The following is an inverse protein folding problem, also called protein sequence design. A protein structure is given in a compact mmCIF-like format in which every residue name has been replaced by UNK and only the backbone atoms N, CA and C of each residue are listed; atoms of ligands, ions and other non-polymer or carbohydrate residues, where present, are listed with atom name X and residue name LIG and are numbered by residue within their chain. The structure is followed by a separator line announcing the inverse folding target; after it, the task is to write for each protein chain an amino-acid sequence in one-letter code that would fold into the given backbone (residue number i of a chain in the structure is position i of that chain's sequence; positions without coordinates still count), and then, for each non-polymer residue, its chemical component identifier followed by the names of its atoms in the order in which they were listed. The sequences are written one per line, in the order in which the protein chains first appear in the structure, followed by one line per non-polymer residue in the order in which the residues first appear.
data_IF_759266607100
#
_entry.id   IF_759266607100
#
_cell.length_a   1.000
_cell.length_b   1.000
_cell.length_c   1.000
_cell.angle_alpha   90.00
_cell.angle_beta   90.00
_cell.angle_gamma   90.00
#
_symmetry.space_group_name_H-M   'P 1'
#
loop_
_entity.id
_entity.type
_entity.pdbx_description
1 polymer ?
#
# COMPACT_ATOMS: atom_id res chain seq x y z
N UNK A 1 -14.74 -33.37 -3.14
CA UNK A 1 -14.39 -32.66 -2.02
C UNK A 1 -12.92 -32.68 -1.61
N UNK A 2 -12.26 -32.33 -2.26
CA UNK A 2 -10.86 -31.91 -1.98
C UNK A 2 -10.15 -30.92 -0.88
N UNK A 3 -10.27 -31.21 0.47
CA UNK A 3 -9.03 -29.63 1.01
C UNK A 3 -8.01 -29.53 0.41
N UNK A 4 -8.09 -28.38 0.49
CA UNK A 4 -6.26 -28.18 -0.25
C UNK A 4 -6.07 -27.91 0.95
N UNK A 5 -5.35 -29.54 1.85
CA UNK A 5 -4.05 -28.64 2.87
C UNK A 5 -3.36 -27.83 2.42
N UNK A 6 -3.00 -26.66 2.86
CA UNK A 6 -1.75 -25.85 3.06
C UNK A 6 -0.84 -26.24 3.12
N UNK A 7 -0.01 -26.46 3.10
CA UNK A 7 1.67 -27.45 3.08
C UNK A 7 2.28 -25.92 4.55
N UNK A 8 1.96 -26.70 5.51
CA UNK A 8 2.85 -26.11 6.69
C UNK A 8 3.07 -24.61 6.56
N UNK A 9 2.28 -23.51 7.37
CA UNK A 9 1.82 -22.79 7.20
C UNK A 9 3.12 -21.73 7.50
N UNK A 10 3.64 -20.85 6.04
CA UNK A 10 4.99 -20.12 6.40
C UNK A 10 4.12 -19.08 7.22
N UNK A 11 4.78 -18.47 8.12
CA UNK A 11 3.82 -17.21 8.69
C UNK A 11 3.95 -15.90 8.24
N UNK A 12 3.23 -15.51 7.25
CA UNK A 12 2.86 -14.28 6.68
C UNK A 12 3.72 -13.25 7.18
N UNK A 13 4.03 -12.98 8.97
CA UNK A 13 4.64 -12.06 8.75
C UNK A 13 6.40 -11.96 8.82
N UNK A 14 6.67 -13.19 8.53
CA UNK A 14 7.99 -13.61 8.20
C UNK A 14 8.13 -13.74 6.64
N UNK A 15 9.64 -14.02 6.27
CA UNK A 15 9.54 -13.80 4.58
C UNK A 15 9.43 -14.85 4.33
N UNK A 16 8.99 -14.65 3.10
CA UNK A 16 8.66 -16.05 2.44
C UNK A 16 9.45 -16.92 2.01
N UNK A 17 9.25 -17.71 1.07
CA UNK A 17 10.06 -18.85 0.30
C UNK A 17 10.78 -18.24 -0.57
N UNK A 18 10.70 -17.09 -1.69
CA UNK A 18 11.51 -16.68 -2.48
C UNK A 18 12.41 -15.26 -2.45
N UNK A 19 13.59 -15.63 -3.15
CA UNK A 19 14.66 -14.79 -2.91
C UNK A 19 14.41 -13.33 -3.95
N UNK A 20 13.55 -12.70 -3.62
CA UNK A 20 13.34 -11.75 -4.27
C UNK A 20 14.92 -10.41 -4.43
N UNK A 21 15.08 -9.86 -5.76
CA UNK A 21 16.09 -8.74 -5.67
C UNK A 21 15.62 -7.64 -7.00
N UNK A 22 15.40 -6.05 -6.29
CA UNK A 22 15.92 -5.13 -6.79
C UNK A 22 16.55 -4.87 -8.43
N UNK A 23 15.34 -4.40 -9.15
CA UNK A 23 15.98 -3.97 -10.38
C UNK A 23 15.34 -2.31 -10.39
N UNK A 24 16.07 -1.43 -10.57
CA UNK A 24 16.15 -0.20 -10.68
C UNK A 24 15.88 -0.15 -12.43
N UNK A 25 14.88 0.89 -12.25
CA UNK A 25 14.49 1.24 -13.80
C UNK A 25 14.39 3.21 -13.85
N UNK A 26 15.14 3.40 -14.62
CA UNK A 26 15.43 4.81 -15.18
C UNK A 26 14.14 5.32 -16.14
N UNK A 27 14.43 6.68 -16.08
CA UNK A 27 13.51 7.89 -16.48
C UNK A 27 13.40 7.29 -18.19
N UNK A 28 14.29 6.66 -19.18
CA UNK A 28 14.63 6.34 -19.97
C UNK A 28 13.71 5.25 -20.68
N UNK A 29 13.20 4.20 -19.87
CA UNK A 29 12.26 2.83 -19.91
C UNK A 29 10.90 3.48 -19.23
N UNK A 30 11.02 3.86 -18.35
CA UNK A 30 9.92 4.51 -18.32
C UNK A 30 9.88 5.97 -17.44
N UNK A 31 8.42 6.72 -17.64
CA UNK A 31 8.34 8.22 -17.56
C UNK A 31 8.71 8.76 -16.10
N UNK A 32 8.68 7.93 -15.00
CA UNK A 32 8.84 7.96 -13.89
C UNK A 32 10.26 6.73 -13.50
N UNK A 33 11.04 7.79 -12.84
CA UNK A 33 11.71 6.11 -12.27
C UNK A 33 11.40 5.18 -11.23
N UNK A 34 11.24 3.38 -11.13
CA UNK A 34 10.33 2.78 -10.34
C UNK A 34 11.84 1.82 -10.01
N UNK A 35 11.68 1.83 -8.94
CA UNK A 35 12.11 0.18 -8.84
C UNK A 35 11.43 -0.84 -8.45
N UNK A 36 11.80 -2.07 -9.55
CA UNK A 36 10.43 -3.25 -9.22
C UNK A 36 11.46 -4.88 -8.52
N UNK A 37 10.73 -5.21 -7.58
CA UNK A 37 11.36 -6.08 -6.39
C UNK A 37 10.72 -7.27 -6.96
N UNK A 38 11.65 -8.41 -7.45
CA UNK A 38 10.87 -9.12 -8.27
C UNK A 38 11.59 -10.86 -7.63
N UNK A 39 11.14 -11.66 -7.56
CA UNK A 39 11.54 -13.34 -7.10
C UNK A 39 12.27 -13.20 -8.54
N UNK A 40 13.43 -14.36 -8.21
CA UNK A 40 14.58 -14.60 -9.21
C UNK A 40 13.78 -16.20 -9.70
N UNK A 41 13.29 -17.03 -8.76
CA UNK A 41 12.56 -18.32 -9.06
C UNK A 41 11.87 -18.14 -10.27
N UNK A 42 12.15 -19.29 -10.97
CA UNK A 42 11.05 -19.42 -12.45
C UNK A 42 9.41 -19.46 -11.79
N UNK A 43 8.70 -19.11 -12.55
CA UNK A 43 7.40 -18.59 -11.85
C UNK A 43 6.28 -18.07 -12.96
N UNK A 44 5.57 -17.39 -13.19
CA UNK A 44 4.52 -16.81 -12.73
C UNK A 44 3.89 -15.91 -11.93
N UNK A 45 3.80 -14.63 -11.89
CA UNK A 45 3.71 -13.74 -10.53
C UNK A 45 2.67 -12.91 -10.32
N UNK A 46 1.81 -12.68 -9.72
CA UNK A 46 1.16 -11.51 -9.30
C UNK A 46 1.47 -10.04 -9.22
N UNK A 47 1.19 -9.17 -9.54
CA UNK A 47 1.88 -7.38 -9.92
C UNK A 47 1.47 -6.72 -8.56
N UNK A 48 2.17 -6.27 -8.13
CA UNK A 48 1.46 -4.96 -7.34
C UNK A 48 1.99 -3.37 -7.44
N UNK A 49 1.32 -2.31 -7.57
CA UNK A 49 1.99 -1.51 -7.53
C UNK A 49 1.63 -0.73 -6.06
N UNK A 50 3.00 -0.05 -5.28
CA UNK A 50 2.86 0.34 -4.05
C UNK A 50 3.17 1.77 -4.52
N UNK A 51 2.38 2.55 -3.80
CA UNK A 51 2.83 4.35 -4.01
C UNK A 51 3.07 4.43 -2.68
N UNK A 52 4.39 5.40 -2.61
CA UNK A 52 4.72 5.98 -1.84
C UNK A 52 4.14 7.60 -1.44
N UNK A 53 4.01 8.19 0.49
CA UNK A 53 3.21 9.06 0.67
C UNK A 53 4.01 10.25 0.22
N UNK A 54 3.50 11.65 0.66
CA UNK A 54 4.16 12.69 0.57
C UNK A 54 5.39 13.32 1.13
N UNK A 55 5.88 13.69 0.04
CA UNK A 55 7.64 13.62 0.13
C UNK A 55 8.82 12.63 0.46
N UNK A 56 8.03 11.50 0.36
CA UNK A 56 9.13 10.57 0.70
C UNK A 56 9.27 9.87 -0.51
N UNK A 57 10.29 8.96 -0.15
CA UNK A 57 11.41 8.24 -1.14
C UNK A 57 10.48 7.00 -1.32
N UNK A 58 10.54 6.46 -2.97
CA UNK A 58 9.96 4.84 -3.04
C UNK A 58 11.18 4.51 -2.06
N UNK A 59 12.48 4.16 -2.04
CA UNK A 59 13.55 3.34 -1.32
C UNK A 59 13.17 3.32 0.01
N UNK A 60 12.03 4.16 0.74
CA UNK A 60 11.85 3.99 2.05
C UNK A 60 11.03 2.89 2.06
N UNK A 61 10.85 2.54 1.79
CA UNK A 61 9.75 0.67 1.04
C UNK A 61 10.81 -0.51 1.00
N UNK A 62 11.64 0.02 1.00
CA UNK A 62 12.40 -1.38 0.12
C UNK A 62 12.30 -2.85 0.98
N UNK A 63 12.21 -2.77 2.63
CA UNK A 63 12.05 -3.71 3.15
C UNK A 63 10.27 -4.33 3.25
N UNK A 64 9.34 -3.54 3.05
CA UNK A 64 8.20 -3.77 2.86
C UNK A 64 8.15 -4.63 1.66
N UNK A 65 8.12 -3.87 0.49
CA UNK A 65 8.59 -4.35 -0.94
C UNK A 65 8.91 -5.64 -0.92
N UNK A 66 10.34 -6.30 -0.43
CA UNK A 66 11.05 -7.21 -0.31
C UNK A 66 9.96 -8.39 0.46
N UNK A 67 9.75 -7.99 1.36
CA UNK A 67 8.45 -8.55 2.44
C UNK A 67 7.73 -9.41 1.51
N UNK A 68 7.33 -8.65 0.68
CA UNK A 68 5.43 -9.16 -0.30
C UNK A 68 6.06 -9.63 -1.46
N UNK A 69 7.11 -9.31 -2.00
CA UNK A 69 8.10 -10.23 -3.01
C UNK A 69 8.30 -11.32 -2.83
N UNK A 70 9.29 -11.35 -1.64
CA UNK A 70 9.40 -12.96 -1.08
C UNK A 70 8.59 -14.01 -0.79
N UNK A 71 6.97 -13.26 -0.72
CA UNK A 71 5.86 -14.03 -0.70
C UNK A 71 5.63 -14.49 -2.06
N UNK A 72 5.68 -14.43 -2.81
CA UNK A 72 5.48 -14.11 -4.64
C UNK A 72 4.96 -13.37 -5.82
N UNK A 73 5.42 -11.95 -5.17
CA UNK A 73 4.52 -11.09 -5.86
C UNK A 73 5.95 -10.39 -6.44
N UNK A 74 5.18 -9.81 -8.12
CA UNK A 74 6.19 -8.50 -8.34
C UNK A 74 5.61 -7.33 -7.65
N UNK A 75 6.78 -6.59 -7.27
CA UNK A 75 6.42 -4.90 -6.25
C UNK A 75 6.87 -4.25 -7.30
N UNK A 76 6.48 -3.35 -8.17
CA UNK A 76 6.99 -2.46 -8.51
C UNK A 76 6.13 -0.83 -7.58
N UNK A 77 7.63 -0.10 -7.16
CA UNK A 77 7.54 0.77 -6.17
C UNK A 77 7.98 2.43 -7.15
N UNK A 78 6.99 2.93 -7.35
CA UNK A 78 7.43 4.24 -8.74
C UNK A 78 7.48 5.29 -7.94
N UNK A 79 8.53 6.11 -8.26
CA UNK A 79 8.76 7.46 -7.90
C UNK A 79 7.96 8.46 -8.36
N UNK A 80 7.07 9.08 -7.60
CA UNK A 80 5.64 9.62 -8.50
C UNK A 80 6.06 11.01 -8.86
N UNK A 81 6.87 11.67 -8.60
CA UNK A 81 6.96 13.09 -8.42
C UNK A 81 9.21 13.24 -8.19
N UNK A 82 9.63 14.21 -8.71
CA UNK A 82 10.96 14.51 -8.23
C UNK A 82 11.17 16.19 -7.45
N UNK A 83 11.99 16.16 -6.25
CA UNK A 83 11.86 17.33 -5.47
C UNK A 83 10.78 17.63 -5.02
N UNK A 84 11.53 18.86 -4.17
CA UNK A 84 10.36 19.41 -2.36
C UNK A 84 9.12 20.21 -3.15
N UNK A 85 9.49 21.13 -4.63
CA UNK A 85 8.47 21.84 -4.49
C UNK A 85 6.59 21.61 -4.87
N UNK A 86 6.56 20.12 -4.41
CA UNK A 86 5.27 19.76 -4.48
C UNK A 86 4.40 20.00 -3.89
N UNK A 87 3.11 20.39 -4.11
CA UNK A 87 1.99 20.84 -4.02
C UNK A 87 1.19 19.88 -2.99
N UNK A 88 0.21 20.10 -1.84
CA UNK A 88 -0.73 19.14 -1.27
C UNK A 88 -1.28 18.16 -2.17
N UNK A 89 -1.95 18.81 -3.22
CA UNK A 89 -2.70 17.90 -3.71
C UNK A 89 -1.81 16.69 -4.77
N UNK A 90 -2.44 15.49 -4.81
CA UNK A 90 -2.11 14.11 -4.66
C UNK A 90 -2.37 14.07 -7.02
N UNK A 91 -2.55 14.86 -7.52
CA UNK A 91 -3.16 14.72 -8.79
C UNK A 91 -2.17 14.14 -9.68
N UNK A 92 -0.96 15.08 -9.86
CA UNK A 92 0.66 14.50 -10.55
C UNK A 92 1.01 12.56 -9.86
N UNK A 93 0.66 12.12 -8.63
CA UNK A 93 0.67 10.92 -8.20
C UNK A 93 -0.83 9.94 -9.09
N UNK A 94 -1.58 10.29 -9.32
CA UNK A 94 -2.99 9.64 -9.83
C UNK A 94 -2.13 9.72 -11.04
N UNK A 95 -1.82 10.58 -11.68
CA UNK A 95 -1.18 10.29 -13.34
C UNK A 95 -0.09 9.72 -13.69
N UNK A 96 1.24 9.71 -12.36
CA UNK A 96 2.10 9.04 -12.74
C UNK A 96 1.61 7.23 -12.52
N UNK A 97 1.16 7.25 -11.61
CA UNK A 97 0.58 5.79 -11.16
C UNK A 97 -0.33 5.02 -12.86
N UNK A 98 -1.48 5.88 -13.38
CA UNK A 98 -1.69 5.24 -14.10
C UNK A 98 -0.81 5.45 -15.31
N UNK A 99 0.15 5.99 -15.26
CA UNK A 99 1.66 5.90 -16.77
C UNK A 99 2.21 4.56 -16.35
N UNK A 100 2.72 4.56 -15.43
CA UNK A 100 3.45 3.20 -15.14
C UNK A 100 2.16 2.20 -15.19
N UNK A 101 1.18 2.24 -14.76
CA UNK A 101 0.12 1.01 -15.07
C UNK A 101 -0.24 0.59 -16.50
N UNK A 102 0.05 1.76 -17.11
CA UNK A 102 -0.22 1.90 -19.12
C UNK A 102 0.63 1.26 -19.76
N UNK A 103 2.22 1.28 -19.16
CA UNK A 103 3.29 0.61 -19.22
C UNK A 103 3.62 -0.71 -18.90
N UNK A 104 2.89 -1.82 -18.37
CA UNK A 104 2.89 -2.60 -17.56
C UNK A 104 3.09 -3.95 -18.88
N UNK A 105 1.79 -3.76 -19.79
CA UNK A 105 1.68 -4.55 -20.89
C UNK A 105 3.13 -4.64 -21.60
N UNK A 106 3.53 -4.01 -22.22
CA UNK A 106 4.87 -3.55 -22.99
C UNK A 106 6.13 -3.23 -22.69
N UNK A 107 6.06 -3.11 -21.11
CA UNK A 107 6.95 -2.72 -21.04
C UNK A 107 7.77 -3.85 -19.52
N UNK A 108 6.94 -4.43 -18.93
CA UNK A 108 7.33 -4.84 -17.67
C UNK A 108 7.70 -6.36 -17.28
N UNK A 109 7.52 -7.14 -18.79
CA UNK A 109 8.44 -8.31 -18.92
C UNK A 109 9.47 -8.39 -19.83
N UNK A 110 9.97 -7.22 -20.17
CA UNK A 110 10.77 -6.48 -20.94
C UNK A 110 12.42 -6.57 -20.18
N UNK A 111 12.07 -6.14 -18.64
CA UNK A 111 13.43 -5.64 -17.79
C UNK A 111 13.46 -6.89 -16.37
N UNK A 112 12.03 -7.86 -16.88
CA UNK A 112 12.30 -8.63 -16.04
C UNK A 112 13.21 -10.18 -15.99
N UNK A 113 13.46 -10.71 -15.21
CA UNK A 113 14.24 -12.00 -15.80
C UNK A 113 13.59 -12.98 -16.70
N UNK A 114 14.09 -13.65 -17.32
CA UNK A 114 13.44 -14.51 -18.58
C UNK A 114 12.85 -15.84 -18.47
N UNK A 115 12.78 -16.34 -16.80
CA UNK A 115 12.23 -16.93 -16.38
C UNK A 115 10.93 -16.80 -15.41
N UNK A 116 11.01 -15.55 -15.22
CA UNK A 116 9.42 -14.27 -14.11
C UNK A 116 8.94 -14.22 -15.22
N UNK A 117 7.41 -14.85 -15.01
CA UNK A 117 6.44 -13.90 -15.84
C UNK A 117 5.58 -13.40 -15.19
N UNK A 118 5.14 -12.12 -15.71
CA UNK A 118 4.24 -11.20 -14.55
C UNK A 118 2.98 -11.50 -15.23
N UNK A 119 2.16 -11.63 -14.20
CA UNK A 119 0.28 -12.05 -14.27
C UNK A 119 -0.15 -11.09 -14.17
N UNK A 120 -0.45 -10.12 -15.36
CA UNK A 120 -1.07 -8.92 -15.64
C UNK A 120 -2.72 -9.27 -14.88
N UNK A 121 -3.31 -10.18 -15.22
CA UNK A 121 -4.76 -10.51 -14.51
C UNK A 121 -4.91 -10.52 -13.45
N UNK A 122 -3.64 -10.62 -12.54
CA UNK A 122 -3.91 -10.28 -10.79
C UNK A 122 -2.97 -9.17 -10.47
N UNK A 123 -3.73 -8.23 -10.81
CA UNK A 123 -2.68 -6.65 -10.20
C UNK A 123 -3.47 -6.35 -8.97
N UNK A 124 -2.90 -5.76 -7.98
CA UNK A 124 -3.07 -5.18 -6.96
C UNK A 124 -2.54 -4.06 -6.99
N UNK A 125 -3.46 -2.72 -6.28
CA UNK A 125 -2.63 -0.87 -6.07
C UNK A 125 -2.95 -0.78 -4.67
N UNK A 126 -1.71 -0.61 -4.37
CA UNK A 126 -1.32 -0.31 -3.34
C UNK A 126 -0.90 0.92 -2.91
N UNK A 127 -1.22 1.92 -1.75
CA UNK A 127 -0.40 3.27 -1.41
C UNK A 127 -0.87 3.73 0.06
N UNK A 128 0.57 4.59 0.60
CA UNK A 128 0.59 4.70 1.55
C UNK A 128 0.27 5.95 2.01
N UNK A 129 -0.72 6.72 3.08
CA UNK A 129 -0.52 8.25 3.05
C UNK A 129 -1.20 8.97 1.83
N UNK A 130 -0.67 9.70 1.44
CA UNK A 130 -1.13 10.47 0.08
C UNK A 130 -1.15 9.64 -1.04
N UNK A 131 -0.06 8.12 -0.97
CA UNK A 131 -0.19 7.57 -1.96
C UNK A 131 -1.21 6.72 -1.97
N UNK A 132 -2.01 6.24 -0.67
CA UNK A 132 -2.83 5.72 -0.58
C UNK A 132 -4.19 6.20 -1.09
N UNK A 133 -4.39 8.05 -1.24
CA UNK A 133 -5.78 8.48 -1.82
C UNK A 133 -5.32 8.71 -2.74
N UNK A 134 -3.91 8.45 -3.60
CA UNK A 134 -3.75 8.57 -4.95
C UNK A 134 -4.15 7.27 -5.69
N UNK A 135 -4.01 5.85 -4.78
CA UNK A 135 -4.14 4.69 -5.26
C UNK A 135 -5.99 4.83 -5.41
N UNK A 136 -6.43 4.93 -4.16
CA UNK A 136 -8.09 5.32 -4.46
C UNK A 136 -8.50 5.95 -5.37
N UNK A 137 -7.86 7.02 -5.49
CA UNK A 137 -8.56 8.27 -6.64
C UNK A 137 -8.68 7.66 -8.09
N UNK A 138 -7.15 6.91 -8.35
CA UNK A 138 -6.73 6.28 -9.29
C UNK A 138 -8.33 4.97 -9.81
N UNK A 139 -8.27 4.12 -8.66
CA UNK A 139 -9.49 2.98 -9.07
C UNK A 139 -11.28 3.99 -8.72
N UNK A 140 -11.08 4.81 -8.43
CA UNK A 140 -12.24 5.14 -8.61
C UNK A 140 -12.27 6.46 -9.38
N UNK A 141 -11.58 6.61 -10.55
CA UNK A 141 -10.93 7.50 -11.43
C UNK A 141 -11.82 8.61 -11.25
N UNK A 142 -10.94 9.22 -10.49
CA UNK A 142 -11.77 10.40 -10.02
C UNK A 142 -11.25 11.71 -11.11
N UNK A 143 -9.50 11.49 -11.76
CA UNK A 143 -9.24 12.41 -12.84
C UNK A 143 -9.81 11.75 -14.43
N UNK A 144 -10.63 11.07 -14.38
CA UNK A 144 -10.67 10.69 -15.47
C UNK A 144 -9.62 9.87 -16.28
N UNK A 145 -8.71 9.18 -15.65
CA UNK A 145 -7.41 8.48 -16.65
C UNK A 145 -8.21 7.64 -17.03
N UNK A 146 -7.60 7.41 -18.35
CA UNK A 146 -7.96 6.16 -18.67
C UNK A 146 -6.57 5.15 -18.39
N UNK A 147 -7.03 4.09 -18.23
CA UNK A 147 -6.14 2.52 -17.82
C UNK A 147 -6.50 1.45 -18.91
N UNK A 148 -5.16 1.23 -19.19
CA UNK A 148 -5.18 -0.53 -20.38
C UNK A 148 -5.33 -1.87 -19.57
N UNK A 149 -5.51 -1.76 -18.20
CA UNK A 149 -5.88 -3.02 -17.42
C UNK A 149 -6.43 -2.29 -16.48
N UNK A 150 -7.29 -3.38 -15.80
CA UNK A 150 -8.12 -3.66 -14.46
C UNK A 150 -7.43 -3.88 -13.15
N UNK A 151 -7.27 -3.25 -12.08
CA UNK A 151 -6.92 -3.72 -10.84
C UNK A 151 -7.77 -4.84 -10.67
N UNK A 152 -7.45 -5.78 -9.63
CA UNK A 152 -8.14 -7.01 -9.02
C UNK A 152 -8.25 -6.52 -7.62
N UNK A 153 -7.23 -6.21 -6.85
CA UNK A 153 -7.34 -5.26 -5.41
C UNK A 153 -7.10 -4.28 -5.46
N UNK A 154 -7.51 -3.53 -4.01
CA UNK A 154 -7.16 -2.04 -3.95
C UNK A 154 -6.39 -2.32 -2.43
N UNK A 155 -5.81 -1.53 -2.21
CA UNK A 155 -5.09 -1.54 -0.73
C UNK A 155 -4.86 0.12 -0.15
N UNK A 156 -5.54 0.38 0.79
CA UNK A 156 -4.93 2.01 1.72
C UNK A 156 -4.23 1.23 2.60
N UNK A 157 -2.78 1.78 2.72
CA UNK A 157 -2.09 1.61 4.13
C UNK A 157 -2.09 2.94 4.24
N UNK A 158 -2.90 3.26 5.56
CA UNK A 158 -3.13 4.60 6.50
C UNK A 158 -3.22 5.85 5.56
N UNK A 159 -4.18 6.02 4.54
CA UNK A 159 -4.74 7.14 3.90
C UNK A 159 -5.18 8.16 4.42
N UNK A 160 -4.68 9.21 3.49
CA UNK A 160 -4.94 10.99 3.97
C UNK A 160 -5.23 11.19 2.94
N UNK A 161 -6.76 12.16 3.00
CA UNK A 161 -7.34 12.58 2.29
C UNK A 161 -7.11 14.18 2.00
N UNK A 162 -6.09 14.89 3.12
CA UNK A 162 -6.21 16.18 3.19
C UNK A 162 -5.84 16.58 4.63
N UNK A 163 -5.94 17.85 4.77
CA UNK A 163 -5.35 18.59 6.34
C UNK A 163 -6.26 18.30 7.49
N UNK A 164 -8.00 18.20 6.55
CA UNK A 164 -8.63 18.11 7.83
C UNK A 164 -10.17 17.97 7.01
N UNK A 165 -11.29 17.62 7.88
CA UNK A 165 -12.64 17.66 7.32
C UNK A 165 -12.82 19.00 6.36
N UNK A 166 -13.39 18.80 5.30
CA UNK A 166 -13.52 20.32 4.37
C UNK A 166 -12.50 21.10 3.93
N UNK A 167 -11.40 20.45 4.42
CA UNK A 167 -9.53 20.88 3.29
C UNK A 167 -9.31 19.95 3.07
N UNK A 168 -9.78 19.33 1.91
CA UNK A 168 -9.65 17.80 1.20
C UNK A 168 -8.58 18.59 0.38
N UNK A 169 -7.56 18.13 0.51
CA UNK A 169 -6.26 17.98 -0.93
C UNK A 169 -7.12 17.28 -2.57
N UNK A 170 -6.79 18.17 -3.37
CA UNK A 170 -6.99 17.22 -4.60
C UNK A 170 -6.43 15.93 -5.22
N UNK A 171 -7.33 15.01 -5.96
CA UNK A 171 -8.46 15.00 -6.14
C UNK A 171 -9.29 14.59 -4.55
N UNK A 172 -10.71 15.24 -4.53
CA UNK A 172 -11.11 14.87 -3.35
C UNK A 172 -11.74 12.99 -3.68
N UNK A 173 -11.21 12.15 -2.27
CA UNK A 173 -11.40 11.26 -2.77
C UNK A 173 -12.80 10.87 -1.68
N UNK A 174 -13.25 11.15 -1.09
CA UNK A 174 -13.92 11.28 0.35
C UNK A 174 -15.00 11.68 -0.05
N UNK A 175 -16.50 11.34 -0.30
CA UNK A 175 -17.88 11.94 -0.37
C UNK A 175 -18.63 12.03 1.48
N UNK A 176 -17.44 11.29 2.09
CA UNK A 176 -18.63 11.42 3.06
C UNK A 176 -19.87 10.71 3.55
N UNK A 177 -20.03 10.01 2.74
CA UNK A 177 -21.66 8.88 2.48
C UNK A 177 -20.83 7.63 2.14
N UNK A 178 -21.17 6.83 3.72
CA UNK A 178 -20.52 5.50 4.08
C UNK A 178 -21.26 4.57 2.43
N UNK A 179 -20.42 3.94 2.07
CA UNK A 179 -20.57 2.70 1.28
C UNK A 179 -20.81 3.76 -0.43
N UNK A 180 -20.11 4.98 -0.19
CA UNK A 180 -19.91 5.41 -1.93
C UNK A 180 -19.32 4.82 -2.60
N UNK A 181 -18.01 3.90 -2.18
CA UNK A 181 -17.31 3.61 -3.20
C UNK A 181 -17.14 2.66 -4.36
N UNK A 182 -17.79 3.31 -5.10
CA UNK A 182 -18.32 2.06 -6.24
C UNK A 182 -16.97 1.47 -7.21
N UNK A 183 -16.67 0.68 -6.56
CA UNK A 183 -15.26 -0.14 -6.58
C UNK A 183 -15.93 -1.51 -7.00
N UNK A 184 -15.38 -2.70 -8.07
CA UNK A 184 -16.00 -3.73 -8.20
C UNK A 184 -15.05 -4.87 -7.73
N UNK A 185 -13.73 -4.28 -7.38
CA UNK A 185 -12.97 -4.88 -6.98
C UNK A 185 -12.76 -4.98 -5.07
N UNK A 186 -12.27 -6.35 -4.28
CA UNK A 186 -11.68 -6.01 -3.03
C UNK A 186 -10.98 -5.00 -2.46
N UNK A 187 -11.25 -4.53 -1.74
CA UNK A 187 -10.65 -3.19 -0.99
C UNK A 187 -9.74 -3.26 0.61
N UNK A 188 -8.86 -3.47 1.12
CA UNK A 188 -8.56 -3.40 2.32
C UNK A 188 -7.83 -2.07 2.62
N UNK A 189 -7.64 -1.14 4.26
CA UNK A 189 -7.53 -0.24 4.58
C UNK A 189 -6.72 -0.66 5.87
N UNK A 190 -5.73 -0.37 6.25
CA UNK A 190 -4.44 -0.41 7.28
C UNK A 190 -5.03 0.85 7.42
N UNK A 191 -5.09 0.81 9.29
CA UNK A 191 -4.89 1.89 9.94
C UNK A 191 -3.60 1.89 10.92
N UNK A 192 -3.24 3.06 11.43
CA UNK A 192 -1.90 3.26 12.33
C UNK A 192 -2.97 3.86 13.74
N UNK A 193 -2.76 3.78 14.95
CA UNK A 193 -3.93 3.68 15.79
C UNK A 193 -2.96 4.62 16.76
N UNK A 194 -1.50 5.41 15.92
CA UNK A 194 -1.15 7.05 16.65
C UNK A 194 -1.35 7.74 15.39
N UNK A 195 -1.53 7.37 14.22
CA UNK A 195 -1.58 8.76 13.32
C UNK A 195 -2.51 9.66 14.05
N UNK A 196 -3.38 9.43 14.37
CA UNK A 196 -3.82 11.30 14.64
C UNK A 196 -3.36 11.95 15.67
N UNK A 197 -2.04 11.71 16.63
CA UNK A 197 -1.38 11.78 17.17
C UNK A 197 -0.24 12.40 17.17
N UNK A 198 -0.14 13.65 17.30
CA UNK A 198 1.22 14.86 17.36
C UNK A 198 2.85 13.64 18.65
N UNK A 199 3.57 14.20 18.70
CA UNK A 199 4.51 14.09 18.85
C UNK A 199 4.49 15.22 20.10
N UNK A 200 4.71 16.31 19.50
CA UNK A 200 4.23 17.58 20.46
C UNK A 200 3.39 18.62 20.46
N UNK A 201 1.53 18.79 20.70
CA UNK A 201 1.30 19.58 20.59
C UNK A 201 1.48 21.54 20.60
N UNK A 202 2.59 21.45 19.85
CA UNK A 202 3.31 22.74 19.66
C UNK A 202 2.24 22.89 18.21
N UNK A 203 1.71 24.03 18.23
CA UNK A 203 1.43 25.15 16.49
C UNK A 203 2.72 25.53 15.96
N UNK A 204 2.66 25.17 14.85
CA UNK A 204 1.63 24.83 13.83
C UNK A 204 1.62 23.20 13.81
N UNK A 205 2.66 22.50 14.51
CA UNK A 205 2.23 20.97 13.86
C UNK A 205 1.03 20.41 13.56
N UNK A 206 0.78 20.06 12.81
CA UNK A 206 -0.42 18.65 12.80
C UNK A 206 0.14 17.65 12.42
N UNK A 207 -1.16 16.10 13.37
CA UNK A 207 -0.94 14.65 12.80
C UNK A 207 -0.80 15.05 11.55
N UNK A 208 -0.49 13.37 10.76
CA UNK A 208 -0.05 13.23 9.53
C UNK A 208 -1.71 12.50 9.11
N UNK A 209 -2.20 11.87 10.09
CA UNK A 209 -3.64 11.15 9.48
C UNK A 209 -4.73 12.06 9.87
N UNK A 210 -5.31 12.75 10.22
CA UNK A 210 -6.14 13.59 10.99
C UNK A 210 -7.50 13.27 10.75
N UNK A 211 -8.16 12.76 11.90
CA UNK A 211 -9.48 12.76 12.07
C UNK A 211 -10.44 13.14 10.99
N UNK A 212 -11.05 12.67 10.00
CA UNK A 212 -11.97 13.20 9.48
C UNK A 212 -11.78 12.75 7.77
N UNK A 213 -10.29 12.53 7.53
CA UNK A 213 -9.88 12.38 6.54
C UNK A 213 -8.58 11.36 5.96
N UNK A 214 -9.13 10.31 6.96
CA UNK A 214 -7.84 9.29 7.14
C UNK A 214 -8.35 8.04 7.30
N UNK A 215 -8.00 6.53 7.16
CA UNK A 215 -8.22 4.85 6.99
C UNK A 215 -9.56 5.44 7.61
N UNK A 216 -9.89 5.39 8.73
CA UNK A 216 -11.15 5.38 9.59
C UNK A 216 -12.25 5.80 8.28
N UNK A 217 -12.74 7.03 7.54
CA UNK A 217 -13.33 7.45 6.63
C UNK A 217 -13.22 7.01 5.45
N UNK A 218 -11.81 7.02 4.83
CA UNK A 218 -11.70 5.47 3.53
C UNK A 218 -12.44 4.08 3.83
N UNK A 219 -12.11 3.28 4.83
CA UNK A 219 -13.17 2.39 5.24
C UNK A 219 -14.36 2.37 5.44
N UNK A 220 -14.65 3.39 6.09
CA UNK A 220 -16.38 3.59 6.07
C UNK A 220 -17.32 3.98 4.34
N UNK A 221 -16.24 4.09 4.05
CA UNK A 221 -16.62 4.50 2.22
C UNK A 221 -16.34 3.23 1.61
N UNK A 222 -15.90 2.60 1.56
CA UNK A 222 -15.75 1.32 0.98
C UNK A 222 -17.10 0.43 0.71
N UNK A 223 -17.70 -0.44 -0.10
CA UNK A 223 -18.45 -1.44 -0.21
C UNK A 223 -17.71 -3.14 0.01
N UNK A 224 -18.32 -3.99 0.03
CA UNK A 224 -18.52 -5.35 0.27
C UNK A 224 -17.60 -5.75 -1.31
N UNK A 225 -16.74 -6.64 -1.40
CA UNK A 225 -15.62 -7.05 -0.20
C UNK A 225 -14.75 -5.91 0.29
N UNK A 226 -14.56 -5.57 1.85
CA UNK A 226 -13.85 -4.88 2.50
C UNK A 226 -13.34 -5.24 3.65
N UNK A 227 -12.01 -5.31 3.67
CA UNK A 227 -11.31 -5.61 4.91
C UNK A 227 -10.63 -4.38 6.05
N UNK A 228 -10.48 -4.50 7.40
CA UNK A 228 -10.05 -3.30 7.88
C UNK A 228 -9.21 -3.02 9.00
N UNK A 229 -8.11 -3.28 9.30
CA UNK A 229 -6.96 -3.23 10.56
C UNK A 229 -6.69 -1.93 10.74
N UNK A 230 -6.13 -2.18 12.15
CA UNK A 230 -5.78 -0.59 12.97
C UNK A 230 -5.02 -1.21 13.73
N UNK A 231 -3.45 -0.89 13.91
CA UNK A 231 -2.39 -1.40 14.67
C UNK A 231 -2.12 -0.69 15.67
N UNK A 232 -2.61 -0.66 16.78
CA UNK A 232 -2.87 -0.18 18.10
C UNK A 232 -1.80 0.72 18.54
N UNK A 233 -0.80 0.77 18.45
CA UNK A 233 0.76 1.49 19.13
C UNK A 233 1.79 1.80 18.38
N UNK A 234 1.44 1.76 16.92
CA UNK A 234 1.94 1.89 15.98
C UNK A 234 1.65 3.78 15.36
N UNK A 235 2.46 4.21 14.47
CA UNK A 235 2.39 5.44 13.76
C UNK A 235 2.15 5.23 12.07
N UNK A 236 1.85 6.43 11.68
CA UNK A 236 1.64 6.77 10.02
C UNK A 236 3.02 6.30 9.86
N UNK A 237 4.28 6.85 10.10
CA UNK A 237 5.41 6.72 9.58
C UNK A 237 5.90 4.81 10.08
N UNK A 238 5.56 4.38 10.71
CA UNK A 238 6.08 3.12 11.02
C UNK A 238 5.81 2.24 9.90
N UNK A 239 5.24 1.78 8.82
CA UNK A 239 5.30 1.31 7.58
C UNK A 239 6.66 1.10 7.12
N UNK A 240 7.79 2.15 7.10
CA UNK A 240 8.54 2.85 6.23
C UNK A 240 9.86 1.73 6.70
N UNK A 241 11.28 1.71 6.25
CA UNK A 241 12.02 0.89 6.75
C UNK A 241 13.04 1.86 7.85
N UNK A 242 13.55 0.80 8.34
CA UNK A 242 14.09 0.71 9.70
C UNK A 242 14.99 1.94 9.66
N UNK A 243 15.68 2.36 8.83
CA UNK A 243 16.65 3.39 8.07
C UNK A 243 15.94 4.26 7.00
N UNK A 244 15.82 5.12 7.11
CA UNK A 244 15.31 6.14 6.22
C UNK A 244 16.41 7.35 5.79
N UNK A 245 16.91 7.31 4.91
CA UNK A 245 18.29 8.08 4.59
C UNK A 245 18.27 9.32 4.00
N UNK A 246 19.21 10.26 4.36
CA UNK A 246 18.98 11.88 3.86
C UNK A 246 17.79 12.89 4.56
N UNK A 247 17.65 14.10 4.61
CA UNK A 247 17.10 15.14 5.23
C UNK A 247 15.67 14.80 5.20
N UNK A 248 14.96 14.33 4.07
CA UNK A 248 13.40 13.67 4.29
C UNK A 248 13.77 12.51 4.87
N UNK A 249 14.59 11.60 5.08
CA UNK A 249 13.99 10.21 6.07
C UNK A 249 14.48 10.91 7.09
N UNK A 250 15.17 11.88 7.86
CA UNK A 250 15.46 12.35 9.35
C UNK A 250 14.25 12.71 9.66
N UNK A 251 13.75 13.63 8.55
CA UNK A 251 12.32 14.36 9.04
C UNK A 251 11.52 13.28 9.37
N UNK A 252 11.35 11.89 8.90
CA UNK A 252 10.19 10.66 9.00
C UNK A 252 10.12 10.36 11.06
N UNK A 253 11.29 10.57 11.62
CA UNK A 253 11.42 10.04 13.04
C UNK A 253 10.65 11.03 13.67
N UNK A 254 10.49 12.38 13.80
CA UNK A 254 9.72 13.72 14.50
C UNK A 254 8.61 13.90 13.84
N UNK A 255 8.19 13.94 12.71
CA UNK A 255 7.02 14.28 11.90
C UNK A 255 5.80 13.97 12.82
N UNK A 256 5.49 12.62 12.85
CA UNK A 256 4.47 11.92 13.60
C UNK A 256 4.61 11.00 14.56
N UNK A 257 3.41 11.21 15.94
CA UNK A 257 3.80 10.35 17.07
C UNK A 257 3.82 8.89 16.34
N UNK A 258 5.21 8.02 16.75
CA UNK A 258 5.46 6.80 16.35
C UNK A 258 5.72 5.60 17.52
N UNK A 259 5.24 4.49 17.11
CA UNK A 259 5.38 3.31 18.17
C UNK A 259 7.23 3.07 18.60
N UNK A 260 7.56 1.94 19.09
CA UNK A 260 8.59 1.76 19.81
C UNK A 260 9.99 1.36 18.88
N UNK A 261 9.65 0.92 17.58
CA UNK A 261 10.24 0.58 16.79
C UNK A 261 9.77 -0.11 15.24
N UNK A 262 9.90 0.67 13.80
CA UNK A 262 9.10 0.12 12.97
C UNK A 262 8.78 -1.07 12.37
N UNK A 263 9.98 -2.22 12.80
CA UNK A 263 10.08 -3.21 12.02
C UNK A 263 8.11 -4.53 12.20
N UNK A 264 7.85 -4.36 12.91
CA UNK A 264 6.35 -4.86 13.60
C UNK A 264 5.54 -4.63 13.09
N UNK A 265 5.16 -3.76 12.66
CA UNK A 265 4.43 -2.38 12.03
C UNK A 265 4.67 -3.42 10.54
N UNK A 266 5.86 -3.05 9.87
CA UNK A 266 5.98 -3.45 8.61
C UNK A 266 6.00 -5.13 8.07
N UNK A 267 5.84 -5.74 9.22
CA UNK A 267 6.16 -6.94 9.01
C UNK A 267 4.29 -7.33 9.28
N UNK A 268 3.83 -6.43 10.06
CA UNK A 268 2.66 -6.66 9.64
C UNK A 268 1.51 -6.87 8.81
N UNK A 269 1.96 -5.02 8.00
CA UNK A 269 1.43 -4.90 6.57
C UNK A 269 1.99 -5.61 5.51
N UNK A 270 2.99 -6.35 5.92
CA UNK A 270 3.67 -7.09 4.32
C UNK A 270 2.85 -8.21 5.28
N UNK A 271 2.68 -9.03 6.12
CA UNK A 271 1.68 -10.17 5.93
C UNK A 271 0.51 -10.18 5.55
N UNK A 272 -0.81 -9.32 6.10
CA UNK A 272 -1.50 -8.86 5.60
C UNK A 272 -2.01 -8.70 4.34
N UNK A 273 -1.15 -7.54 3.33
CA UNK A 273 -0.87 -7.13 2.29
C UNK A 273 -1.14 -8.72 1.60
N UNK A 274 0.38 -9.50 1.84
CA UNK A 274 0.06 -10.67 1.06
C UNK A 274 -1.05 -11.73 1.37
N UNK A 275 -1.86 -11.87 2.40
CA UNK A 275 -3.05 -12.55 2.79
C UNK A 275 -3.94 -11.94 1.95
N UNK A 276 -4.16 -10.91 1.88
CA UNK A 276 -5.73 -9.75 1.16
C UNK A 276 -5.40 -10.45 -0.63
N UNK A 277 -4.15 -10.11 -0.85
CA UNK A 277 -4.12 -10.04 -2.08
C UNK A 277 -4.60 -11.63 -2.54
N UNK A 278 -3.81 -12.78 -2.36
CA UNK A 278 -4.03 -14.19 -2.39
C UNK A 278 -5.27 -14.35 -2.37
N UNK A 279 -6.28 -14.35 -0.81
CA UNK A 279 -7.40 -13.95 -0.90
C UNK A 279 -8.54 -13.13 -2.04
N UNK A 280 -8.10 -12.30 -2.66
CA UNK A 280 -8.62 -11.21 -3.29
C UNK A 280 -8.88 -12.14 -4.97
N UNK A 281 -7.13 -12.44 -4.75
CA UNK A 281 -7.35 -13.21 -6.14
C UNK A 281 -7.87 -14.96 -6.64
N UNK A 282 -8.01 -15.32 -5.94
CA UNK A 282 -8.79 -16.44 -5.34
C UNK A 282 -9.86 -16.56 -5.31
N UNK A 283 -10.25 -15.70 -4.47
CA UNK A 283 -11.99 -15.44 -4.06
C UNK A 283 -12.12 -15.98 -2.58
N UNK A 284 -11.00 -16.51 -1.58
CA UNK A 284 -10.99 -17.08 -0.27
C UNK A 284 -10.47 -15.75 0.82
N UNK A 285 -11.71 -15.63 1.66
CA UNK A 285 -10.83 -15.01 2.36
C UNK A 285 -10.90 -15.86 3.87
N UNK A 286 -11.15 -17.03 4.09
CA UNK A 286 -10.84 -17.16 5.37
C UNK A 286 -9.86 -17.31 6.18
N UNK A 287 -8.54 -17.34 5.36
CA UNK A 287 -7.40 -17.34 6.02
C UNK A 287 -6.91 -15.12 6.22
N UNK A 288 -7.60 -14.38 5.45
CA UNK A 288 -7.52 -13.70 5.97
C UNK A 288 -8.31 -12.71 7.39
N UNK A 289 -9.43 -13.46 7.06
CA UNK A 289 -10.22 -13.66 8.48
C UNK A 289 -9.75 -14.11 10.02
N UNK A 290 -8.55 -15.32 9.98
CA UNK A 290 -7.66 -15.96 10.87
C UNK A 290 -7.01 -15.28 11.68
N UNK A 291 -6.28 -14.08 10.73
CA UNK A 291 -5.53 -13.45 11.08
C UNK A 291 -5.95 -12.60 12.47
N UNK A 292 -6.95 -12.30 12.42
CA UNK A 292 -7.49 -11.26 13.85
C UNK A 292 -7.48 -12.28 15.38
N UNK A 293 -7.19 -13.51 15.06
CA UNK A 293 -6.90 -14.93 15.83
C UNK A 293 -5.49 -15.21 16.01
N UNK A 294 -4.65 -14.63 14.83
CA UNK A 294 -3.55 -14.94 14.87
C UNK A 294 -2.32 -14.73 15.91
N UNK A 295 -1.72 -15.71 16.66
CA UNK A 295 -1.14 -15.64 18.08
C UNK A 295 0.76 -15.06 17.13
N UNK A 296 0.73 -15.31 16.04
CA UNK A 296 2.27 -15.36 15.41
C UNK A 296 2.16 -13.43 14.80
N UNK A 297 1.02 -12.54 15.16
CA UNK A 297 0.82 -11.55 14.88
C UNK A 297 2.27 -10.78 15.32
N UNK A 298 3.29 -9.61 14.80
CA UNK A 298 4.01 -9.27 15.83
C UNK A 298 3.50 -8.00 16.43
N UNK A 299 2.83 -7.49 16.60
CA UNK A 299 1.81 -6.51 17.14
C UNK A 299 0.35 -6.72 17.37
N UNK A 300 -0.14 -5.96 18.05
CA UNK A 300 -1.51 -5.83 18.63
C UNK A 300 -2.12 -5.13 17.97
N UNK A 301 -3.82 -5.51 17.47
CA UNK A 301 -4.65 -5.14 16.83
C UNK A 301 -5.75 -4.66 17.94
N UNK A 302 -5.77 -3.13 17.02
CA UNK A 302 -7.19 -2.09 18.11
C UNK A 302 -8.24 -2.36 17.53
N UNK A 303 -8.43 -2.43 16.38
CA UNK A 303 -9.87 -3.31 15.48
C UNK A 303 -9.71 -4.19 14.51
N UNK A 304 -10.52 -4.30 14.39
CA UNK A 304 -10.14 -5.69 13.09
C UNK A 304 -12.29 -6.01 12.30
N UNK A 305 -12.03 -5.85 11.08
CA UNK A 305 -13.70 -5.70 10.84
C UNK A 305 -13.48 -6.22 8.71
N UNK A 306 -14.31 -6.55 8.88
CA UNK A 306 -14.84 -7.60 7.46
C UNK A 306 -16.03 -7.64 7.69
N UNK A 307 -16.19 -6.68 5.77
CA UNK A 307 -17.84 -6.64 4.89
C UNK A 307 -17.54 -7.75 3.92
N UNK A 308 -17.76 -8.79 4.17
CA UNK A 308 -17.53 -9.84 3.02
C UNK A 308 -18.81 -9.74 2.54
#
# INVERSE_FOLDING_TARGET
MAHSSFPVEINVFSCGKFHPKPIEINNEVTRKPLTIVTPLEEGEFPVLILLHGFLLDRDFYSQLSCHIASHGFIVLVPQLYEGILIGFDADVDVESAAEITNWLPEGLQKVLPSQVKANLTKIGLAGHSRGGKAAFALALNRLNTKLNLKFSALIGIDPVDGLEKWKQTQPKVLTYVPHSFDLEIPVMVIGSGLGEFLIIPIWPFRPCAPEGVNHKNFYNECRKPACYFVVKDYGHLDVLDTQTTGPTGVATYCMCKSGKTRDPMRMFVGGVVVTFLKASFDGDFSYLMAIKDDESSPVSLQTVNFML
#
